data_IF_363648476558
#
_entry.id   IF_363648476558
#
_cell.length_a   1.000
_cell.length_b   1.000
_cell.length_c   1.000
_cell.angle_alpha   90.00
_cell.angle_beta   90.00
_cell.angle_gamma   90.00
#
_symmetry.space_group_name_H-M   'P 1'
#
loop_
_entity.id
_entity.type
_entity.pdbx_description
1 polymer ?
#
# COMPACT_ATOMS: atom_id res chain seq x y z
N UNK A 1 -20.76 -3.44 -15.01
CA UNK A 1 -20.54 -2.68 -14.03
C UNK A 1 -20.51 -1.53 -14.33
N UNK A 2 -21.04 -0.26 -13.69
CA UNK A 2 -20.90 0.73 -13.90
C UNK A 2 -19.56 1.55 -13.70
N UNK A 3 -18.44 2.34 -14.06
CA UNK A 3 -17.63 2.47 -13.75
C UNK A 3 -17.27 3.21 -12.31
N UNK A 4 -18.22 3.81 -12.02
CA UNK A 4 -18.31 4.63 -10.43
C UNK A 4 -18.24 3.43 -9.35
N UNK A 5 -19.05 2.55 -9.50
CA UNK A 5 -19.14 1.36 -9.01
C UNK A 5 -17.74 0.65 -8.62
N UNK A 6 -17.31 0.42 -9.55
CA UNK A 6 -15.43 -0.54 -9.52
C UNK A 6 -14.62 0.38 -8.90
N UNK A 7 -14.56 2.34 -9.26
CA UNK A 7 -14.18 3.01 -8.49
C UNK A 7 -14.34 2.66 -6.92
N UNK A 8 -15.29 2.77 -6.89
CA UNK A 8 -15.97 2.42 -5.09
C UNK A 8 -15.29 1.58 -4.47
N UNK A 9 -15.63 0.15 -4.73
CA UNK A 9 -14.90 -1.01 -4.92
C UNK A 9 -13.30 -0.92 -4.39
N UNK A 10 -13.02 -0.26 -5.71
CA UNK A 10 -11.24 -0.43 -5.64
C UNK A 10 -10.80 0.55 -4.33
N UNK A 11 -12.21 1.78 -3.67
CA UNK A 11 -11.45 2.76 -2.82
C UNK A 11 -11.89 1.46 -1.34
N UNK A 12 -13.17 0.99 -1.28
CA UNK A 12 -12.89 0.13 0.03
C UNK A 12 -12.01 -1.00 -0.04
N UNK A 13 -11.44 -1.52 -0.67
CA UNK A 13 -10.65 -2.92 -0.92
C UNK A 13 -9.09 -2.02 -0.52
N UNK A 14 -8.54 -0.55 -1.01
CA UNK A 14 -7.72 -0.20 -0.84
C UNK A 14 -7.29 0.18 0.91
N UNK A 15 -8.89 1.11 1.23
CA UNK A 15 -9.63 1.61 2.70
C UNK A 15 -9.05 0.63 3.19
N UNK A 16 -9.68 -0.55 3.50
CA UNK A 16 -9.61 -1.90 4.45
C UNK A 16 -8.14 -2.65 4.56
N UNK A 17 -8.09 -2.62 3.47
CA UNK A 17 -6.06 -3.21 3.35
C UNK A 17 -5.20 -2.53 3.52
N UNK A 18 -5.40 -1.06 3.39
CA UNK A 18 -4.47 -0.65 4.59
C UNK A 18 -4.83 -0.29 5.96
N UNK A 19 -5.97 -0.30 6.28
CA UNK A 19 -6.11 -0.61 7.73
C UNK A 19 -5.91 -1.46 8.15
N UNK A 20 -5.93 -2.56 7.52
CA UNK A 20 -5.40 -4.18 8.18
C UNK A 20 -3.21 -4.31 8.60
N UNK A 21 -2.68 -3.26 7.89
CA UNK A 21 -1.40 -3.59 8.53
C UNK A 21 -1.64 -3.08 9.88
N UNK A 22 -2.66 -2.22 10.50
CA UNK A 22 -2.32 -2.66 12.29
C UNK A 22 -3.60 -3.00 12.88
N UNK A 23 -4.03 -4.09 12.53
CA UNK A 23 -4.68 -5.25 13.15
C UNK A 23 -4.86 -5.78 14.39
N UNK A 24 -3.37 -6.21 14.14
CA UNK A 24 -2.95 -7.28 15.41
C UNK A 24 -2.45 -6.22 16.82
N UNK A 25 -2.22 -4.61 16.44
CA UNK A 25 -1.98 -3.76 17.25
C UNK A 25 -0.20 -4.33 17.98
N UNK A 26 0.92 -4.72 16.99
CA UNK A 26 1.74 -4.76 16.52
C UNK A 26 2.78 -5.44 15.58
N UNK A 27 3.46 -5.10 15.14
CA UNK A 27 4.18 -5.61 14.05
C UNK A 27 4.15 -6.79 13.65
N UNK A 28 3.19 -7.58 13.09
CA UNK A 28 3.33 -9.01 12.59
C UNK A 28 3.31 -9.02 10.90
N UNK A 29 3.86 -10.73 10.84
CA UNK A 29 3.86 -10.60 9.24
C UNK A 29 2.94 -9.98 8.01
N UNK A 30 1.51 -10.36 8.47
CA UNK A 30 -0.05 -10.23 8.57
C UNK A 30 -0.27 -8.52 8.91
N UNK A 31 0.49 -8.05 9.76
CA UNK A 31 -0.12 -6.35 10.34
C UNK A 31 1.67 -5.86 10.05
N UNK A 32 1.58 -5.35 9.39
CA UNK A 32 3.56 -5.06 8.99
C UNK A 32 3.90 -3.90 9.32
N UNK A 33 2.47 -2.56 9.73
CA UNK A 33 2.85 -1.31 10.11
C UNK A 33 3.23 -0.82 9.34
N UNK A 34 2.90 -0.21 7.81
CA UNK A 34 3.03 0.06 6.85
C UNK A 34 3.12 1.64 7.15
N UNK A 35 4.35 2.25 7.38
CA UNK A 35 5.02 4.19 7.88
C UNK A 35 3.70 5.15 7.62
N UNK A 36 3.26 4.97 5.55
CA UNK A 36 2.06 5.45 5.12
C UNK A 36 0.79 5.55 6.34
N UNK A 37 0.63 4.33 6.75
CA UNK A 37 -0.25 4.51 8.03
C UNK A 37 0.03 4.51 9.29
N UNK A 38 0.93 4.27 10.02
CA UNK A 38 1.36 4.46 11.01
C UNK A 38 2.39 5.72 11.29
N UNK A 39 2.46 6.35 10.64
CA UNK A 39 3.07 7.71 10.73
C UNK A 39 1.49 9.17 11.04
N UNK A 40 0.29 8.49 10.36
CA UNK A 40 -0.79 9.30 10.59
C UNK A 40 -1.29 9.16 12.02
N UNK A 41 -1.41 8.11 12.31
CA UNK A 41 -1.49 7.37 13.30
C UNK A 41 -1.55 8.27 14.85
N UNK A 42 -0.28 9.02 14.88
CA UNK A 42 0.63 9.85 15.58
C UNK A 42 -0.22 11.20 16.03
N UNK A 43 -1.09 11.19 15.11
CA UNK A 43 -1.78 12.40 15.12
C UNK A 43 -2.96 12.43 16.08
N UNK A 44 -3.01 10.90 15.88
CA UNK A 44 -4.48 10.64 16.83
C UNK A 44 -4.36 10.62 18.20
N UNK A 45 -2.86 9.74 18.64
CA UNK A 45 -2.45 9.58 19.54
C UNK A 45 -3.08 9.96 20.79
N UNK A 46 -2.92 9.67 22.21
CA UNK A 46 -3.72 10.16 23.21
C UNK A 46 -5.15 11.19 22.96
N UNK A 47 -5.95 11.18 22.10
CA UNK A 47 -6.93 11.52 21.90
C UNK A 47 -8.23 10.45 22.27
N UNK A 48 -8.04 9.32 23.23
CA UNK A 48 -9.05 8.59 23.53
C UNK A 48 -9.78 7.99 22.47
N UNK A 49 -9.63 7.69 21.28
CA UNK A 49 -10.30 7.11 20.02
C UNK A 49 -9.91 5.75 19.74
N UNK A 50 -10.58 5.17 19.40
CA UNK A 50 -10.89 3.50 19.23
C UNK A 50 -9.60 2.96 18.43
N UNK A 51 -8.39 2.17 18.71
CA UNK A 51 -7.50 1.91 17.85
C UNK A 51 -7.82 1.56 16.50
N UNK A 52 -9.09 0.73 16.30
CA UNK A 52 -9.78 0.07 14.82
C UNK A 52 -10.06 1.21 13.86
N UNK A 53 -10.69 2.54 15.03
CA UNK A 53 -11.22 3.64 14.21
C UNK A 53 -10.06 4.64 13.83
N UNK A 54 -9.12 4.57 15.09
CA UNK A 54 -7.50 5.71 14.17
C UNK A 54 -7.04 4.57 12.71
N UNK A 55 -6.84 3.53 12.75
CA UNK A 55 -6.72 2.87 11.83
C UNK A 55 -7.63 3.01 10.46
N UNK A 56 -8.55 3.25 10.97
CA UNK A 56 -9.09 3.42 9.53
C UNK A 56 -9.07 4.81 8.74
N UNK A 57 -9.16 5.73 10.16
CA UNK A 57 -8.82 7.43 9.60
C UNK A 57 -7.51 7.51 9.28
N UNK A 58 -6.66 6.73 9.70
CA UNK A 58 -5.03 7.05 9.24
C UNK A 58 -4.96 6.32 7.45
N UNK A 59 -5.33 5.23 7.35
CA UNK A 59 -5.31 4.81 6.26
C UNK A 59 -5.97 5.43 4.55
N UNK A 60 -7.20 6.49 5.44
CA UNK A 60 -7.59 7.39 4.43
C UNK A 60 -6.87 8.26 3.64
N UNK A 61 -6.20 8.75 3.78
CA UNK A 61 -4.84 9.63 2.97
C UNK A 61 -4.56 8.85 2.08
N UNK A 62 -4.00 7.03 1.99
CA UNK A 62 -4.02 6.04 1.01
C UNK A 62 -5.16 5.55 0.00
N UNK A 63 -6.04 5.86 0.55
CA UNK A 63 -7.65 5.39 -0.28
C UNK A 63 -7.89 6.75 -1.03
N UNK A 64 -7.65 8.10 -0.36
CA UNK A 64 -8.05 9.22 -1.80
C UNK A 64 -6.91 9.30 -2.64
N UNK A 65 -5.45 8.87 -2.46
CA UNK A 65 -4.57 8.58 -3.29
C UNK A 65 -4.58 7.90 -4.28
N UNK A 66 -5.42 6.73 -4.17
CA UNK A 66 -6.13 5.60 -4.79
C UNK A 66 -7.08 6.27 -5.63
N UNK A 67 -7.95 7.41 -5.07
CA UNK A 67 -9.05 8.26 -5.85
C UNK A 67 -8.90 9.29 -6.59
N UNK A 68 -8.08 9.91 -6.57
CA UNK A 68 -7.59 11.27 -7.24
C UNK A 68 -6.38 9.43 -8.25
N UNK A 69 -6.11 8.77 -8.36
CA UNK A 69 -5.44 8.20 -9.12
C UNK A 69 -6.53 7.62 -10.29
N UNK A 70 -7.70 7.38 -9.98
CA UNK A 70 -9.15 6.76 -10.70
C UNK A 70 -9.50 8.20 -11.52
N UNK A 71 -9.28 9.01 -11.33
CA UNK A 71 -9.99 10.30 -12.38
C UNK A 71 -9.64 10.47 -13.99
N UNK A 72 -8.23 10.08 -14.52
CA UNK A 72 -8.49 9.85 -16.21
C UNK A 72 -9.22 8.65 -16.19
N UNK A 73 -9.43 7.68 -15.22
CA UNK A 73 -9.90 6.21 -15.52
C UNK A 73 -11.40 6.52 -15.42
N UNK A 74 -11.97 7.38 -15.04
CA UNK A 74 -13.17 7.80 -14.43
C UNK A 74 -13.52 8.96 -15.99
N UNK A 75 -12.87 9.12 -16.93
CA UNK A 75 -12.96 10.54 -17.83
C UNK A 75 -12.85 9.48 -18.90
N UNK A 76 -12.62 8.18 -18.94
CA UNK A 76 -12.31 6.98 -20.12
C UNK A 76 -10.83 6.80 -20.52
N UNK A 77 -10.13 7.06 -19.53
CA UNK A 77 -8.80 6.69 -20.60
C UNK A 77 -8.21 5.60 -19.24
N UNK A 78 -7.95 4.00 -20.66
CA UNK A 78 -7.77 2.53 -20.00
C UNK A 78 -5.99 3.17 -19.48
N UNK A 79 -5.41 3.63 -20.13
CA UNK A 79 -3.52 3.56 -20.17
C UNK A 79 -3.71 4.58 -18.51
N UNK A 80 -2.81 3.39 -17.91
CA UNK A 80 -2.13 4.25 -17.05
C UNK A 80 -1.28 5.66 -17.30
N UNK A 81 -1.64 6.74 -16.34
CA UNK A 81 -0.49 7.80 -16.72
C UNK A 81 0.81 7.98 -16.39
N UNK A 82 1.15 8.61 -17.27
CA UNK A 82 3.13 8.20 -17.47
C UNK A 82 3.78 8.97 -15.84
N UNK A 83 3.20 10.04 -14.92
CA UNK A 83 2.95 10.28 -13.64
C UNK A 83 2.87 9.22 -13.08
N UNK A 84 2.08 8.60 -12.84
CA UNK A 84 1.51 7.72 -12.10
C UNK A 84 2.68 6.18 -12.21
N UNK A 85 3.22 5.95 -13.21
CA UNK A 85 4.25 5.36 -13.49
C UNK A 85 5.46 5.79 -12.81
N UNK A 86 5.98 6.66 -13.45
CA UNK A 86 6.92 7.75 -12.15
C UNK A 86 6.85 7.55 -10.92
N UNK A 87 5.63 8.30 -10.71
CA UNK A 87 5.79 7.97 -8.90
C UNK A 87 5.62 6.26 -8.26
N UNK A 88 5.30 5.62 -8.86
CA UNK A 88 4.95 3.98 -8.31
C UNK A 88 6.55 2.97 -8.83
N UNK A 89 7.42 3.94 -9.32
CA UNK A 89 8.94 3.24 -9.81
C UNK A 89 9.66 3.82 -8.40
N UNK A 90 9.31 4.96 -8.18
CA UNK A 90 9.94 5.96 -7.17
C UNK A 90 9.74 5.08 -6.12
N UNK A 91 8.76 5.25 -5.28
CA UNK A 91 7.75 4.12 -4.40
C UNK A 91 8.52 2.85 -4.01
N UNK A 92 8.70 1.94 -5.35
CA UNK A 92 9.02 0.81 -5.59
C UNK A 92 11.00 0.91 -5.29
N UNK A 93 11.43 1.88 -5.58
CA UNK A 93 12.71 2.27 -5.32
C UNK A 93 13.28 2.67 -3.98
N UNK A 94 12.52 3.83 -3.51
CA UNK A 94 12.74 3.93 -1.92
C UNK A 94 12.03 2.63 -0.91
N UNK A 95 11.11 1.50 -1.15
CA UNK A 95 10.74 0.28 -0.63
C UNK A 95 11.72 -0.25 -0.19
N UNK A 96 12.82 -0.95 -1.66
CA UNK A 96 13.67 -1.45 -1.93
C UNK A 96 14.83 -0.74 -0.86
N UNK A 97 15.21 0.13 -1.03
CA UNK A 97 16.36 1.29 -0.36
C UNK A 97 16.41 0.99 1.17
N UNK A 98 14.80 1.31 1.41
CA UNK A 98 14.55 1.49 2.84
C UNK A 98 14.49 0.09 3.54
N UNK A 99 14.19 -1.07 2.86
CA UNK A 99 14.21 -2.49 3.37
C UNK A 99 15.77 -3.13 3.14
N UNK A 100 16.47 -2.67 2.76
CA UNK A 100 18.21 -2.87 2.48
C UNK A 100 18.71 -2.23 3.87
N UNK A 101 18.27 -0.90 3.90
CA UNK A 101 18.85 -0.04 5.06
C UNK A 101 18.53 -0.35 6.51
N UNK A 102 17.23 -1.27 6.32
CA UNK A 102 16.32 -1.27 7.65
C UNK A 102 16.73 -3.55 8.06
N UNK A 103 17.52 -3.80 7.39
CA UNK A 103 18.03 -5.44 7.18
C UNK A 103 18.70 -6.07 8.77
N UNK A 104 19.17 -5.58 9.22
CA UNK A 104 19.87 -5.57 10.87
C UNK A 104 18.80 -4.79 11.28
N UNK A 105 18.55 -3.99 11.27
CA UNK A 105 17.57 -4.01 12.08
C UNK A 105 16.00 -4.52 12.52
N UNK A 106 15.42 -5.02 11.24
CA UNK A 106 14.54 -5.96 11.45
C UNK A 106 14.99 -6.90 11.82
N UNK A 107 15.93 -7.86 11.73
CA UNK A 107 16.41 -9.28 12.12
C UNK A 107 16.92 -8.85 13.55
N UNK A 108 16.79 -7.78 14.31
CA UNK A 108 17.47 -7.26 15.74
C UNK A 108 16.48 -7.78 16.40
N UNK A 109 15.43 -6.49 16.11
CA UNK A 109 13.85 -6.47 16.86
C UNK A 109 12.73 -7.47 16.49
N UNK A 110 12.80 -7.96 14.83
CA UNK A 110 11.72 -8.93 14.84
C UNK A 110 11.91 -10.07 14.79
N UNK A 111 13.38 -10.60 14.34
CA UNK A 111 13.99 -11.46 13.74
C UNK A 111 13.89 -11.75 12.62
N UNK A 112 14.79 -12.55 12.36
CA UNK A 112 15.08 -13.33 10.87
C UNK A 112 13.75 -13.79 9.92
N UNK A 113 12.86 -14.63 10.74
CA UNK A 113 12.21 -15.70 10.11
C UNK A 113 11.25 -14.24 9.52
N UNK A 114 10.66 -13.46 10.42
CA UNK A 114 9.84 -12.59 9.55
C UNK A 114 10.39 -11.55 9.13
N UNK A 115 11.70 -10.99 9.20
CA UNK A 115 12.26 -10.45 7.89
C UNK A 115 12.10 -10.69 7.07
N UNK A 116 12.48 -11.84 6.41
CA UNK A 116 13.03 -12.43 5.35
C UNK A 116 11.18 -12.69 4.48
N UNK A 117 10.18 -12.85 5.25
CA UNK A 117 8.59 -12.91 5.06
C UNK A 117 8.37 -12.39 4.37
N UNK A 118 8.57 -10.63 4.95
CA UNK A 118 8.34 -9.44 4.67
C UNK A 118 9.14 -8.81 3.96
N UNK A 119 9.92 -9.42 3.41
CA UNK A 119 11.02 -8.96 2.12
C UNK A 119 10.16 -9.38 1.00
N UNK A 120 10.16 -11.20 1.14
CA UNK A 120 9.64 -11.63 -0.10
C UNK A 120 8.37 -11.30 -0.17
N UNK A 121 6.97 -10.96 0.60
CA UNK A 121 5.75 -10.37 0.35
C UNK A 121 5.86 -8.97 -0.19
N UNK A 122 6.89 -8.46 -0.09
CA UNK A 122 6.94 -7.21 -1.13
C UNK A 122 7.57 -7.31 -2.46
N UNK A 123 8.72 -8.14 -2.36
CA UNK A 123 9.46 -8.54 -3.57
C UNK A 123 8.08 -8.75 -4.83
N UNK A 124 6.99 -10.02 -3.88
CA UNK A 124 6.10 -10.95 -4.80
C UNK A 124 5.04 -9.94 -4.93
N UNK A 125 4.51 -8.65 -4.67
CA UNK A 125 3.71 -7.51 -4.56
C UNK A 125 4.33 -6.57 -5.64
N UNK A 126 5.58 -6.15 -5.68
CA UNK A 126 5.99 -5.35 -6.67
C UNK A 126 6.42 -6.16 -7.77
N UNK A 127 6.82 -7.35 -7.98
CA UNK A 127 6.27 -8.08 -9.48
C UNK A 127 4.90 -8.18 -9.81
N UNK A 128 3.78 -8.09 -9.02
CA UNK A 128 2.79 -8.48 -9.66
C UNK A 128 2.31 -7.24 -10.13
N UNK A 129 2.47 -6.25 -9.51
CA UNK A 129 2.69 -4.61 -9.56
C UNK A 129 3.22 -3.94 -11.20
N UNK A 130 3.98 -4.32 -11.13
CA UNK A 130 5.29 -4.70 -12.17
C UNK A 130 4.49 -5.20 -13.66
N UNK A 131 4.40 -6.46 -13.17
CA UNK A 131 3.12 -7.38 -14.75
C UNK A 131 1.87 -6.86 -15.06
N UNK A 132 1.12 -6.40 -13.99
CA UNK A 132 -0.10 -5.84 -14.11
C UNK A 132 0.23 -4.58 -14.99
N UNK A 133 1.28 -3.71 -14.62
CA UNK A 133 1.57 -2.48 -15.51
C UNK A 133 2.42 -2.56 -16.72
N UNK A 134 2.61 -3.45 -17.33
CA UNK A 134 3.03 -4.48 -18.32
C UNK A 134 2.44 -4.76 -19.29
N UNK A 135 1.40 -5.85 -18.64
CA UNK A 135 -0.13 -5.95 -19.26
C UNK A 135 -1.07 -4.68 -19.82
N UNK A 136 -1.24 -3.66 -18.86
CA UNK A 136 -2.20 -2.26 -18.97
C UNK A 136 -1.35 -1.91 -20.42
N UNK A 137 0.15 -1.73 -20.05
CA UNK A 137 0.79 -0.90 -21.31
C UNK A 137 0.41 -1.81 -22.70
N UNK A 138 0.67 -3.40 -22.95
CA UNK A 138 0.59 -3.80 -23.89
C UNK A 138 -1.16 -3.89 -24.63
N UNK A 139 -1.91 -4.03 -23.50
CA UNK A 139 -3.07 -4.24 -23.74
C UNK A 139 -4.34 -3.41 -22.97
N UNK A 140 -4.10 -1.52 -23.04
CA UNK A 140 -4.91 -1.01 -22.14
C UNK A 140 -6.57 -1.28 -22.12
N UNK A 141 -6.73 -1.37 -20.66
CA UNK A 141 -8.01 -1.22 -20.25
C UNK A 141 -8.21 -0.79 -19.12
N UNK A 142 -9.79 -0.27 -19.16
CA UNK A 142 -9.81 -0.18 -17.53
C UNK A 142 -9.72 -1.05 -16.49
N UNK A 143 -9.96 -2.10 -16.47
CA UNK A 143 -10.20 -3.54 -15.74
C UNK A 143 -8.56 -3.27 -15.29
N UNK A 144 -7.54 -3.14 -15.97
CA UNK A 144 -6.30 -3.58 -16.09
C UNK A 144 -5.41 -2.39 -15.29
N UNK A 145 -5.95 -0.81 -15.59
CA UNK A 145 -5.91 0.71 -14.98
C UNK A 145 -6.22 0.49 -13.46
N UNK A 146 -7.54 0.21 -13.16
CA UNK A 146 -8.10 0.52 -11.84
C UNK A 146 -7.44 -1.10 -11.01
N UNK A 147 -7.36 -2.06 -11.47
CA UNK A 147 -6.48 -3.29 -10.82
C UNK A 147 -4.76 -3.01 -10.78
N UNK A 148 -4.04 -2.07 -11.55
CA UNK A 148 -2.98 -1.46 -11.62
C UNK A 148 -2.98 -0.79 -10.07
N UNK A 149 -4.06 0.43 -10.31
CA UNK A 149 -3.86 1.49 -9.24
C UNK A 149 -4.69 0.67 -7.52
N UNK A 150 -5.39 0.20 -7.80
CA UNK A 150 -5.60 -0.78 -6.53
C UNK A 150 -4.30 -1.38 -5.86
N UNK A 151 -3.85 -2.64 -6.74
CA UNK A 151 -2.58 -3.12 -6.31
C UNK A 151 -1.51 -2.19 -5.71
N UNK A 152 -1.25 -0.80 -6.08
CA UNK A 152 -0.30 0.08 -5.97
C UNK A 152 -0.55 0.03 -4.81
N UNK A 153 -1.48 1.09 -3.93
CA UNK A 153 -1.95 1.33 -3.67
C UNK A 153 -2.12 0.29 -2.05
N UNK A 154 -2.71 -0.68 -2.31
CA UNK A 154 -2.95 -1.47 -1.31
C UNK A 154 -1.64 -2.11 -0.94
N UNK A 155 -0.52 -2.09 -2.21
CA UNK A 155 0.73 -2.61 -1.57
C UNK A 155 1.28 -1.69 -0.34
N UNK A 156 1.28 -0.14 -1.10
CA UNK A 156 1.61 0.97 -0.03
C UNK A 156 1.21 1.15 1.08
N UNK A 157 -0.11 0.99 1.02
CA UNK A 157 -0.73 1.20 2.75
C UNK A 157 -0.84 -0.21 3.44
N UNK A 158 -0.62 -1.24 2.64
CA UNK A 158 -0.26 -2.41 3.52
C UNK A 158 1.44 -2.89 4.39
N UNK A 159 2.22 -2.63 3.46
CA UNK A 159 3.54 -3.39 3.44
C UNK A 159 4.77 -2.99 2.93
N UNK A 160 4.35 -1.75 2.10
CA UNK A 160 5.87 -1.12 1.46
C UNK A 160 6.58 -0.12 2.37
N UNK A 161 6.37 -0.04 3.20
CA UNK A 161 7.56 0.66 4.40
C UNK A 161 7.42 -0.08 5.33
N UNK A 162 7.45 -1.51 5.91
CA UNK A 162 7.11 -1.49 6.94
C UNK A 162 7.83 -1.22 8.56
N UNK A 163 7.14 -1.36 9.34
CA UNK A 163 7.90 -1.35 10.49
C UNK A 163 8.58 -2.00 10.75
N UNK A 164 10.02 -1.95 10.78
CA UNK A 164 11.20 -2.90 11.45
C UNK A 164 11.69 -2.80 12.54
N UNK A 165 11.14 -1.61 13.45
CA UNK A 165 11.42 -1.00 14.65
C UNK A 165 11.54 -2.14 16.05
N UNK A 166 11.84 -1.28 16.54
CA UNK A 166 11.03 -1.49 18.48
C UNK A 166 9.31 -1.93 18.74
N UNK A 167 9.10 -2.85 19.05
CA UNK A 167 7.92 -3.23 19.14
C UNK A 167 7.74 -2.21 20.20
N UNK A 168 6.72 -1.27 20.10
CA UNK A 168 5.94 0.03 20.86
C UNK A 168 4.97 -0.52 21.95
#
# INVERSE_FOLDING_TARGET
MNIKLKVTIGFLLVWVISSLTMVAGYPEVYSPYSFTVVIPVFLFYGMGVPEALIALIASLPNALLFWASTIPVMRGNAKVSRILIGISGLLMLISIGFLFMSYSYGVQYQGLEHTILIYLFNAILIGVIATVLVKNYRRPTINNSLLYSSLLFSWLGWCALPWLGEMM
#
